data_IF_286568731759
#
_entry.id   IF_286568731759
#
_cell.length_a   1.000
_cell.length_b   1.000
_cell.length_c   1.000
_cell.angle_alpha   90.00
_cell.angle_beta   90.00
_cell.angle_gamma   90.00
#
_symmetry.space_group_name_H-M   'P 1'
#
loop_
_entity.id
_entity.type
_entity.pdbx_description
1 polymer ?
#
# COMPACT_ATOMS: atom_id res chain seq x y z
N UNK A 1 46.52 14.06 -14.78
CA UNK A 1 45.70 13.30 -13.56
C UNK A 1 45.22 14.38 -12.82
N UNK A 2 44.29 13.59 -12.22
CA UNK A 2 43.36 14.49 -11.19
C UNK A 2 42.87 12.77 -10.14
N UNK A 3 43.50 12.83 -9.12
CA UNK A 3 43.48 11.73 -8.10
C UNK A 3 42.42 11.76 -7.48
N UNK A 4 41.49 10.62 -6.74
CA UNK A 4 40.24 10.49 -5.94
C UNK A 4 39.63 11.87 -5.30
N UNK A 5 38.43 11.42 -5.76
CA UNK A 5 37.42 10.79 -4.14
C UNK A 5 37.03 9.56 -4.82
N UNK A 6 37.35 8.59 -4.34
CA UNK A 6 37.00 6.66 -4.61
C UNK A 6 35.94 7.01 -3.15
N UNK A 7 34.83 7.94 -2.87
CA UNK A 7 33.58 7.33 -2.59
C UNK A 7 32.97 6.12 -2.97
N UNK A 8 33.37 4.76 -2.82
CA UNK A 8 33.12 3.99 -3.43
C UNK A 8 31.70 3.28 -2.50
N UNK A 9 30.66 4.10 -2.25
CA UNK A 9 29.97 3.39 -1.46
C UNK A 9 28.87 2.69 -2.31
N UNK A 10 28.39 1.98 -2.37
CA UNK A 10 27.33 0.91 -2.82
C UNK A 10 25.93 1.44 -2.04
N UNK A 11 26.16 2.36 -1.34
CA UNK A 11 24.46 3.24 -0.59
C UNK A 11 24.41 4.40 -1.02
N UNK A 12 23.76 4.74 -1.24
CA UNK A 12 22.56 6.32 -1.08
C UNK A 12 23.12 7.45 -0.20
N UNK A 13 23.13 7.02 0.89
CA UNK A 13 23.64 7.94 2.46
C UNK A 13 24.88 7.46 2.98
N UNK A 14 24.52 6.25 3.59
CA UNK A 14 25.82 5.35 3.97
C UNK A 14 25.09 3.94 4.41
N UNK A 15 26.82 2.92 4.19
CA UNK A 15 26.12 1.51 4.33
C UNK A 15 25.29 1.52 5.90
N UNK A 16 25.83 1.89 6.57
CA UNK A 16 24.83 1.52 8.09
C UNK A 16 23.22 2.27 8.06
N UNK A 17 23.45 3.06 7.61
CA UNK A 17 22.02 3.86 7.54
C UNK A 17 21.32 3.25 6.61
N UNK A 18 21.43 2.91 4.94
CA UNK A 18 20.84 2.42 4.08
C UNK A 18 20.27 0.85 4.56
N UNK A 19 21.11 0.44 5.18
CA UNK A 19 21.11 -1.38 5.89
C UNK A 19 20.05 -1.39 6.59
N UNK A 20 19.47 -0.17 7.97
CA UNK A 20 19.42 -0.52 8.70
C UNK A 20 17.86 -0.56 8.89
N UNK A 21 17.86 0.83 7.32
CA UNK A 21 16.44 1.47 7.13
C UNK A 21 16.03 1.22 5.83
N UNK A 22 16.31 0.95 4.89
CA UNK A 22 16.18 0.28 3.84
C UNK A 22 16.35 -0.97 3.63
N UNK A 23 17.18 -1.92 3.50
CA UNK A 23 17.35 -3.08 3.27
C UNK A 23 16.94 -4.19 4.34
N UNK A 24 17.09 -4.10 5.51
CA UNK A 24 16.34 -4.79 6.41
C UNK A 24 15.33 -4.72 7.31
N UNK A 25 14.90 -3.33 6.80
CA UNK A 25 13.63 -2.64 7.15
C UNK A 25 12.65 -3.51 7.18
N UNK A 26 12.52 -4.01 5.63
CA UNK A 26 11.36 -4.99 5.87
C UNK A 26 11.15 -6.53 6.62
N UNK A 27 12.28 -7.10 6.93
CA UNK A 27 12.74 -7.76 7.85
C UNK A 27 12.49 -7.66 9.59
N UNK A 28 12.63 -6.76 9.83
CA UNK A 28 12.22 -5.96 10.69
C UNK A 28 11.06 -5.96 10.72
N UNK A 29 10.03 -5.38 10.06
CA UNK A 29 8.77 -5.04 9.88
C UNK A 29 8.16 -6.67 10.27
N UNK A 30 8.47 -7.79 9.19
CA UNK A 30 8.36 -9.68 9.50
C UNK A 30 8.57 -9.38 11.08
N UNK A 31 9.63 -9.24 11.49
CA UNK A 31 9.80 -9.76 12.92
C UNK A 31 8.37 -9.35 14.02
N UNK A 32 8.70 -8.00 13.97
CA UNK A 32 7.77 -7.57 14.57
C UNK A 32 6.64 -8.05 14.37
N UNK A 33 6.17 -8.69 13.03
CA UNK A 33 4.58 -8.88 12.47
C UNK A 33 4.43 -10.62 13.89
N UNK A 34 5.61 -11.65 13.36
CA UNK A 34 5.76 -12.71 13.83
C UNK A 34 5.71 -12.54 15.25
N UNK A 35 6.37 -11.88 15.92
CA UNK A 35 6.10 -11.64 17.31
C UNK A 35 5.10 -11.01 17.87
N UNK A 36 4.64 -10.18 17.19
CA UNK A 36 2.90 -9.79 17.47
C UNK A 36 2.23 -10.79 17.20
N UNK A 37 2.02 -11.71 16.53
CA UNK A 37 1.29 -12.55 16.36
C UNK A 37 1.56 -14.08 17.36
N UNK A 38 2.80 -13.92 18.27
CA UNK A 38 3.68 -15.40 19.01
C UNK A 38 2.89 -14.71 20.47
N UNK A 39 2.46 -13.55 20.79
CA UNK A 39 2.67 -12.93 22.11
C UNK A 39 1.64 -12.68 22.73
N UNK A 40 0.54 -12.51 21.91
CA UNK A 40 -0.68 -12.19 22.08
C UNK A 40 -1.40 -10.94 22.49
N UNK A 41 0.02 -10.19 23.14
CA UNK A 41 -0.25 -8.84 23.58
C UNK A 41 -0.34 -7.91 22.72
N UNK A 42 -0.12 -7.92 21.43
CA UNK A 42 -0.11 -7.00 20.41
C UNK A 42 -1.29 -6.98 19.85
N UNK A 43 -1.79 -8.26 19.74
CA UNK A 43 -3.22 -8.83 19.33
C UNK A 43 -4.40 -8.56 20.35
N UNK A 44 -3.90 -8.45 21.72
CA UNK A 44 -5.34 -8.08 22.35
C UNK A 44 -5.90 -7.13 21.87
N UNK A 45 -7.32 -6.79 22.10
CA UNK A 45 -8.11 -5.95 22.11
C UNK A 45 -8.53 -5.02 23.40
N UNK A 46 -8.34 -3.64 22.93
CA UNK A 46 -8.27 -2.73 23.59
C UNK A 46 -9.42 -1.97 23.46
N UNK A 47 -10.24 -1.38 23.95
CA UNK A 47 -11.46 -0.53 23.47
C UNK A 47 -11.01 0.76 23.28
N UNK A 48 -10.32 1.27 22.17
CA UNK A 48 -10.53 2.92 21.95
C UNK A 48 -11.59 3.32 21.12
N UNK A 49 -11.58 4.51 21.99
CA UNK A 49 -13.06 5.27 20.87
C UNK A 49 -14.03 4.79 21.05
N UNK A 50 -14.63 3.33 21.78
CA UNK A 50 -15.72 2.66 21.62
C UNK A 50 -15.87 1.26 20.77
N UNK A 51 -14.24 1.69 19.82
CA UNK A 51 -14.02 0.29 18.93
C UNK A 51 -13.11 -0.42 19.57
N UNK A 52 -13.28 -1.64 19.63
CA UNK A 52 -12.13 -2.71 20.13
C UNK A 52 -11.09 -2.91 18.71
N UNK A 53 -9.89 -2.74 19.13
CA UNK A 53 -8.55 -2.12 18.45
C UNK A 53 -7.51 -3.01 19.40
N UNK A 54 -6.31 -3.71 17.98
CA UNK A 54 -5.61 -3.80 18.51
C UNK A 54 -4.14 -3.27 18.77
N UNK A 55 -3.62 -3.73 19.78
CA UNK A 55 -2.50 -2.04 19.65
C UNK A 55 -1.63 -2.43 18.17
N UNK A 56 -1.78 -3.66 17.87
CA UNK A 56 -0.80 -3.81 16.50
C UNK A 56 -2.05 -2.62 14.77
N UNK A 57 -2.78 -2.63 15.22
CA UNK A 57 -4.03 -1.53 14.37
C UNK A 57 -3.76 -0.08 15.00
N UNK A 58 -3.51 0.19 16.08
CA UNK A 58 -3.30 1.31 16.23
C UNK A 58 -1.62 1.43 15.84
N UNK A 59 -0.80 0.89 15.96
CA UNK A 59 0.71 1.09 15.08
C UNK A 59 0.64 1.48 13.85
N UNK A 60 -0.15 0.40 13.13
CA UNK A 60 -0.46 0.45 11.61
C UNK A 60 -0.62 1.67 11.53
N UNK A 61 -2.02 2.01 11.62
CA UNK A 61 -2.65 3.17 11.56
C UNK A 61 -1.59 4.51 12.08
N UNK A 62 -1.23 4.45 12.83
CA UNK A 62 0.36 6.22 13.06
C UNK A 62 1.14 5.71 12.28
N UNK A 63 1.53 5.30 12.12
CA UNK A 63 2.31 4.50 11.10
C UNK A 63 2.06 5.50 10.11
N UNK A 64 1.02 4.93 9.36
CA UNK A 64 0.28 5.14 8.02
C UNK A 64 0.07 6.49 7.86
N UNK A 65 -0.45 7.04 8.50
CA UNK A 65 -0.93 8.65 9.06
C UNK A 65 0.43 9.54 8.98
N UNK A 66 1.13 8.98 9.59
CA UNK A 66 2.82 9.55 9.74
C UNK A 66 3.31 9.98 8.44
N UNK A 67 3.22 8.23 7.69
CA UNK A 67 3.45 8.59 6.11
C UNK A 67 3.15 9.39 5.63
N UNK A 68 1.57 9.08 5.34
CA UNK A 68 0.72 9.98 4.26
C UNK A 68 1.17 11.59 4.86
N UNK A 69 0.56 12.34 5.87
CA UNK A 69 1.81 13.50 6.14
C UNK A 69 3.01 13.90 5.96
N UNK A 70 3.90 13.02 5.85
CA UNK A 70 5.26 13.49 5.06
C UNK A 70 5.13 13.05 3.81
N UNK A 71 4.51 12.74 2.99
CA UNK A 71 4.43 12.54 1.62
C UNK A 71 3.74 13.90 1.36
N UNK A 72 2.39 14.07 2.32
CA UNK A 72 1.43 15.46 2.15
C UNK A 72 2.58 16.63 1.61
N UNK A 73 3.23 16.87 3.05
CA UNK A 73 4.07 18.16 2.95
C UNK A 73 5.52 18.23 1.69
N UNK A 74 6.11 16.60 1.27
CA UNK A 74 6.46 17.10 0.52
C UNK A 74 6.50 16.89 -1.03
N UNK A 75 5.62 16.85 -1.53
CA UNK A 75 4.97 17.14 -2.46
C UNK A 75 3.78 18.34 -2.75
N UNK A 76 3.03 18.57 -1.63
CA UNK A 76 2.20 19.80 -1.44
C UNK A 76 2.31 21.21 -1.29
N UNK A 77 3.71 21.20 -0.53
CA UNK A 77 4.57 22.42 0.29
C UNK A 77 5.36 22.43 -0.68
N UNK A 78 5.52 21.95 -1.62
CA UNK A 78 6.74 21.97 -2.25
C UNK A 78 6.61 22.70 -3.61
N UNK A 79 5.81 24.38 -3.55
CA UNK A 79 5.49 25.21 -4.38
C UNK A 79 6.07 25.19 -5.79
N UNK A 80 6.81 24.86 -6.01
CA UNK A 80 7.72 24.58 -7.95
C UNK A 80 6.77 22.92 -8.31
N UNK A 81 6.51 21.90 -7.51
CA UNK A 81 5.96 20.66 -7.75
C UNK A 81 4.21 21.05 -8.11
N UNK A 82 3.51 22.23 -7.09
CA UNK A 82 2.54 22.28 -6.83
C UNK A 82 2.32 23.50 -7.92
N UNK A 83 2.57 24.50 -8.48
CA UNK A 83 2.80 25.11 -9.12
C UNK A 83 2.40 24.56 -10.71
N UNK A 84 3.48 23.63 -10.77
CA UNK A 84 3.59 22.95 -12.29
C UNK A 84 2.09 21.58 -12.34
N UNK A 85 1.59 21.65 -11.44
CA UNK A 85 0.18 20.59 -11.48
C UNK A 85 -0.70 21.12 -10.56
N UNK A 86 -0.76 21.94 -10.68
CA UNK A 86 -2.24 23.09 -9.02
C UNK A 86 -3.47 22.22 -9.47
N UNK A 87 -3.71 21.80 -10.70
CA UNK A 87 -5.56 21.31 -10.74
C UNK A 87 -5.34 19.66 -10.20
N UNK A 88 -4.33 18.76 -10.60
CA UNK A 88 -3.92 17.28 -9.53
C UNK A 88 -3.92 17.50 -8.27
N UNK A 89 -3.58 18.92 -8.05
CA UNK A 89 -3.44 18.45 -6.11
C UNK A 89 -4.63 19.34 -5.62
N UNK A 90 -5.45 20.29 -5.93
CA UNK A 90 -6.57 20.56 -5.99
C UNK A 90 -7.76 19.99 -6.41
N UNK A 91 -8.17 20.24 -7.67
CA UNK A 91 -9.18 19.73 -8.48
C UNK A 91 -9.82 18.38 -8.04
N UNK A 92 -8.92 17.65 -8.02
CA UNK A 92 -8.57 15.85 -8.34
C UNK A 92 -9.60 15.77 -7.00
N UNK A 93 -8.87 16.03 -6.00
CA UNK A 93 -9.04 15.60 -4.44
C UNK A 93 -10.38 16.14 -3.76
N UNK A 94 -10.50 17.31 -4.26
CA UNK A 94 -12.46 18.09 -4.13
C UNK A 94 -13.47 16.92 -4.80
N UNK A 95 -12.55 17.01 -6.57
CA UNK A 95 -14.08 16.07 -6.69
C UNK A 95 -13.73 14.81 -6.80
N UNK A 96 -12.74 13.84 -6.18
CA UNK A 96 -13.80 12.52 -5.92
C UNK A 96 -13.88 12.76 -4.51
N UNK A 97 -13.95 14.02 -3.72
CA UNK A 97 -14.54 14.01 -2.36
C UNK A 97 -15.95 14.04 -2.58
N UNK A 98 -16.42 15.10 -3.39
CA UNK A 98 -17.62 15.20 -3.67
C UNK A 98 -18.04 14.08 -4.18
N UNK A 99 -17.90 13.04 -5.11
CA UNK A 99 -18.13 11.98 -5.83
C UNK A 99 -18.62 10.79 -4.65
N UNK A 100 -17.76 11.09 -3.68
CA UNK A 100 -17.70 9.49 -3.00
C UNK A 100 -19.03 10.21 -1.96
N UNK A 101 -19.77 11.45 -1.38
CA UNK A 101 -20.51 11.90 -1.37
C UNK A 101 -22.04 11.47 -1.74
N UNK A 102 -21.75 10.77 -3.24
CA UNK A 102 -23.10 10.72 -4.18
C UNK A 102 -23.63 9.57 -3.63
N UNK A 103 -23.34 8.12 -3.53
CA UNK A 103 -23.84 7.06 -3.48
C UNK A 103 -22.80 5.79 -2.92
N UNK A 104 -23.36 5.27 -1.96
CA UNK A 104 -22.34 4.46 -0.89
C UNK A 104 -21.89 2.88 -2.15
N UNK A 105 -22.63 2.96 -4.11
CA UNK A 105 -22.13 2.03 -5.16
C UNK A 105 -20.67 2.66 -5.52
N UNK A 106 -20.55 3.92 -5.50
CA UNK A 106 -19.39 4.74 -6.22
C UNK A 106 -18.74 4.98 -5.17
N UNK A 107 -18.77 5.21 -3.79
CA UNK A 107 -17.43 4.53 -2.67
C UNK A 107 -16.54 3.02 -2.60
N UNK A 108 -17.66 2.31 -3.21
CA UNK A 108 -16.91 0.49 -3.12
C UNK A 108 -16.59 0.56 -4.12
N UNK A 109 -16.64 1.68 -5.68
CA UNK A 109 -15.57 1.29 -6.65
C UNK A 109 -14.57 1.76 -6.51
N UNK A 110 -14.47 3.31 -5.66
CA UNK A 110 -13.58 3.39 -5.65
C UNK A 110 -12.28 3.05 -4.66
N UNK A 111 -13.14 2.61 -3.82
CA UNK A 111 -12.00 1.85 -2.60
C UNK A 111 -11.17 0.58 -3.36
N UNK A 112 -12.17 -0.26 -4.63
CA UNK A 112 -11.29 -1.32 -5.37
C UNK A 112 -10.56 -0.57 -5.82
N UNK A 113 -10.59 0.65 -6.94
CA UNK A 113 -9.48 2.02 -7.49
C UNK A 113 -8.80 1.66 -6.57
N UNK A 114 -8.37 2.57 -5.42
CA UNK A 114 -7.74 2.64 -4.57
C UNK A 114 -6.62 1.70 -3.89
N UNK A 115 -7.00 0.58 -3.91
CA UNK A 115 -6.15 -0.60 -3.20
C UNK A 115 -5.67 -1.07 -4.44
N UNK A 116 -6.37 -1.29 -6.34
CA UNK A 116 -5.51 -1.22 -7.18
C UNK A 116 -4.15 -0.09 -7.03
N UNK A 117 -4.37 1.08 -6.85
CA UNK A 117 -3.63 1.99 -7.03
C UNK A 117 -2.21 2.19 -6.04
N UNK A 118 -2.72 2.08 -4.47
CA UNK A 118 -1.91 1.50 -3.83
C UNK A 118 -0.82 0.31 -3.85
N UNK A 119 -1.59 -0.44 -4.44
CA UNK A 119 -0.24 -2.25 -4.93
C UNK A 119 0.51 -1.21 -6.14
N UNK A 120 -0.22 -0.85 -7.00
CA UNK A 120 0.72 0.04 -7.99
C UNK A 120 2.17 1.21 -7.56
N UNK A 121 1.46 1.64 -6.77
CA UNK A 121 1.78 2.69 -6.34
C UNK A 121 3.27 2.34 -5.67
N UNK A 122 3.43 1.36 -4.51
CA UNK A 122 4.30 0.79 -4.18
C UNK A 122 5.07 -0.14 -4.83
N UNK A 123 4.32 -0.53 -5.60
CA UNK A 123 5.50 -1.29 -6.76
C UNK A 123 6.21 -0.67 -7.63
N UNK A 124 5.48 0.54 -8.18
CA UNK A 124 6.70 1.50 -8.77
C UNK A 124 8.05 2.14 -7.64
N UNK A 125 7.40 2.47 -6.46
CA UNK A 125 8.64 3.18 -5.57
C UNK A 125 9.35 2.42 -5.43
N UNK A 126 9.28 0.93 -5.03
CA UNK A 126 9.96 -0.20 -4.55
C UNK A 126 11.50 -0.09 -6.14
N UNK A 127 10.21 -0.41 -7.11
CA UNK A 127 11.14 -0.58 -8.50
C UNK A 127 12.16 0.75 -8.30
N UNK A 128 11.69 1.78 -8.76
CA UNK A 128 12.49 2.68 -8.50
C UNK A 128 13.72 2.96 -6.89
N UNK A 129 13.42 2.51 -6.34
CA UNK A 129 14.53 2.09 -5.65
C UNK A 129 15.65 1.47 -5.76
N UNK A 130 14.91 0.38 -6.05
CA UNK A 130 16.06 -0.98 -6.72
C UNK A 130 17.11 0.01 -7.85
N UNK A 131 16.15 0.56 -8.65
CA UNK A 131 17.61 1.05 -10.31
C UNK A 131 18.08 2.66 -9.31
N UNK A 132 17.89 2.53 -8.04
CA UNK A 132 18.68 3.57 -7.65
C UNK A 132 20.16 2.82 -7.35
N UNK A 133 20.20 1.39 -6.93
CA UNK A 133 20.95 0.94 -5.72
C UNK A 133 21.61 0.19 -7.54
N UNK A 134 21.19 -0.02 -8.41
CA UNK A 134 21.75 -0.73 -9.71
C UNK A 134 22.55 0.31 -10.17
N UNK A 135 21.87 1.80 -10.00
CA UNK A 135 22.71 3.01 -10.92
C UNK A 135 24.00 2.98 -10.26
N UNK A 136 23.73 3.11 -8.69
CA UNK A 136 25.42 3.38 -7.94
C UNK A 136 26.15 1.89 -8.31
N UNK A 137 25.84 0.51 -8.62
CA UNK A 137 26.61 -0.20 -8.69
C UNK A 137 27.58 -0.42 -10.08
N UNK A 138 26.64 0.85 -11.06
CA UNK A 138 27.39 1.31 -12.89
C UNK A 138 26.42 0.45 -13.80
N UNK A 139 25.21 -0.20 -13.13
CA UNK A 139 24.16 -1.15 -14.16
C UNK A 139 23.93 0.00 -15.17
N UNK A 140 23.14 0.08 -16.72
CA UNK A 140 22.93 0.55 -17.50
C UNK A 140 21.28 0.41 -16.78
N UNK A 141 20.63 2.01 -16.97
CA UNK A 141 19.58 2.02 -16.53
C UNK A 141 18.62 1.59 -17.34
N UNK A 142 18.72 0.95 -18.79
CA UNK A 142 18.09 0.96 -19.82
C UNK A 142 17.63 -0.87 -20.38
N UNK A 143 18.67 -1.59 -19.28
CA UNK A 143 18.99 -2.78 -19.49
C UNK A 143 18.25 -3.77 -18.48
N UNK A 144 17.17 -4.74 -18.58
CA UNK A 144 15.98 -5.34 -17.70
C UNK A 144 15.35 -4.68 -17.01
N UNK A 145 15.02 -3.19 -17.37
CA UNK A 145 14.10 -2.24 -16.77
C UNK A 145 12.58 -2.83 -16.80
N UNK A 146 12.35 -3.33 -17.52
CA UNK A 146 10.74 -3.82 -18.74
C UNK A 146 10.47 -5.37 -17.50
N UNK A 147 11.58 -6.32 -17.58
CA UNK A 147 11.25 -6.93 -16.60
C UNK A 147 11.08 -6.98 -15.38
N UNK A 148 11.92 -6.60 -14.92
CA UNK A 148 12.52 -5.84 -13.47
C UNK A 148 11.00 -4.95 -12.99
N UNK A 149 10.26 -4.35 -13.94
CA UNK A 149 9.10 -3.58 -13.64
C UNK A 149 7.90 -4.42 -13.27
N UNK A 150 8.07 -5.61 -14.29
CA UNK A 150 7.19 -6.58 -14.15
C UNK A 150 6.92 -7.61 -12.80
N UNK A 151 8.42 -8.00 -12.83
CA UNK A 151 8.65 -8.78 -11.70
C UNK A 151 8.38 -8.42 -10.64
N UNK A 152 8.76 -6.51 -10.33
CA UNK A 152 8.82 -6.31 -9.02
C UNK A 152 6.94 -5.71 -8.84
N UNK A 153 6.04 -5.65 -9.98
CA UNK A 153 4.44 -5.55 -10.12
C UNK A 153 4.04 -7.27 -9.05
N UNK A 154 4.01 -7.94 -9.96
CA UNK A 154 4.06 -9.63 -9.65
C UNK A 154 4.02 -9.35 -8.20
N UNK A 155 5.05 -8.95 -7.95
CA UNK A 155 5.45 -10.07 -5.98
C UNK A 155 4.76 -8.98 -5.36
N UNK A 156 3.64 -7.77 -5.81
CA UNK A 156 3.04 -6.62 -4.93
C UNK A 156 1.88 -6.76 -5.17
N UNK A 157 1.48 -8.08 -6.03
CA UNK A 157 0.17 -8.58 -6.35
C UNK A 157 -0.55 -9.74 -5.03
N UNK A 158 0.65 -10.00 -4.30
CA UNK A 158 0.42 -11.17 -3.27
C UNK A 158 -0.71 -10.42 -2.34
N UNK A 159 -0.12 -9.45 -1.97
CA UNK A 159 -1.43 -8.39 -0.96
C UNK A 159 -2.59 -8.31 -1.76
N UNK A 160 -2.72 -8.00 -3.01
CA UNK A 160 -4.15 -7.67 -3.74
C UNK A 160 -4.75 -8.81 -3.18
N UNK A 161 -4.00 -10.35 -3.31
CA UNK A 161 -5.34 -12.20 -3.22
C UNK A 161 -5.39 -11.73 -1.71
N UNK A 162 -4.27 -11.77 -0.57
CA UNK A 162 -4.37 -12.16 0.54
C UNK A 162 -5.14 -10.96 1.70
N UNK A 163 -5.74 -9.87 0.84
CA UNK A 163 -5.97 -8.75 1.77
C UNK A 163 -7.82 -9.10 2.43
N UNK A 164 -7.61 -9.53 3.40
CA UNK A 164 -8.91 -9.36 4.13
C UNK A 164 -9.55 -8.15 4.52
N UNK A 165 -8.97 -7.24 4.51
CA UNK A 165 -9.63 -5.87 4.78
C UNK A 165 -10.13 -5.01 3.39
N UNK A 166 -9.91 -5.74 2.23
CA UNK A 166 -10.47 -5.43 1.02
C UNK A 166 -12.08 -5.89 1.16
N UNK A 167 -12.45 -7.19 2.13
CA UNK A 167 -13.55 -8.34 1.60
C UNK A 167 -14.14 -7.12 2.80
N UNK A 168 -14.07 -6.95 4.21
CA UNK A 168 -14.54 -6.00 5.18
C UNK A 168 -15.35 -5.00 4.78
N UNK A 169 -14.60 -3.87 3.81
CA UNK A 169 -14.90 -2.76 3.15
C UNK A 169 -15.80 -2.89 1.92
N UNK A 170 -15.41 -4.25 1.63
CA UNK A 170 -16.90 -4.32 0.55
C UNK A 170 -18.29 -5.26 0.89
N UNK A 171 -17.88 -5.46 2.26
CA UNK A 171 -19.00 -6.07 3.08
C UNK A 171 -20.29 -5.37 2.69
N UNK A 172 -20.23 -4.40 2.96
CA UNK A 172 -21.97 -3.67 3.50
C UNK A 172 -22.21 -3.54 2.13
N UNK A 173 -21.35 -3.01 1.35
CA UNK A 173 -22.00 -3.24 -0.16
C UNK A 173 -22.24 -4.57 -1.20
N UNK A 174 -21.55 -5.12 -0.86
CA UNK A 174 -22.18 -6.91 -1.42
C UNK A 174 -23.56 -7.41 -0.40
N UNK A 175 -23.75 -6.92 1.22
CA UNK A 175 -25.15 -7.01 1.90
C UNK A 175 -25.98 -6.31 1.30
N UNK A 176 -26.14 -5.28 1.04
CA UNK A 176 -26.92 -4.00 -0.11
C UNK A 176 -27.34 -4.30 -1.35
N UNK A 177 -26.54 -5.11 -2.25
CA UNK A 177 -26.90 -5.81 -3.56
C UNK A 177 -27.84 -6.76 -3.42
N UNK A 178 -27.14 -7.85 -2.23
CA UNK A 178 -27.93 -9.05 -1.54
C UNK A 178 -29.44 -8.75 -1.34
N UNK A 179 -29.76 -7.45 -1.20
CA UNK A 179 -30.82 -6.97 -0.32
C UNK A 179 -32.08 -6.67 -1.60
N UNK A 180 -31.50 -6.04 -2.21
CA UNK A 180 -31.55 -5.18 -3.82
C UNK A 180 -32.09 -5.79 -5.01
N UNK A 181 -31.06 -7.34 -4.91
CA UNK A 181 -30.61 -7.43 -6.21
C UNK A 181 -30.15 -9.16 -6.04
N UNK A 182 -31.82 -9.87 -5.08
CA UNK A 182 -30.64 -11.20 -4.73
C UNK A 182 -30.58 -12.29 -5.96
N UNK A 183 -31.05 -12.11 -7.02
CA UNK A 183 -30.99 -12.99 -8.08
C UNK A 183 -29.60 -12.95 -8.34
N UNK A 184 -28.97 -11.90 -8.65
CA UNK A 184 -27.27 -11.81 -9.27
C UNK A 184 -26.73 -12.04 -8.43
N UNK A 185 -26.28 -11.89 -7.04
CA UNK A 185 -25.67 -12.16 -5.78
C UNK A 185 -25.59 -13.92 -5.85
N UNK A 186 -26.94 -15.01 -6.18
CA UNK A 186 -26.82 -15.85 -5.92
C UNK A 186 -26.11 -16.87 -6.94
N UNK A 187 -25.76 -16.02 -8.02
CA UNK A 187 -25.42 -16.60 -9.06
C UNK A 187 -23.86 -16.80 -8.88
N UNK A 188 -23.04 -15.46 -8.04
CA UNK A 188 -21.82 -15.32 -7.83
C UNK A 188 -21.41 -15.94 -6.82
N UNK A 189 -22.30 -16.63 -5.67
CA UNK A 189 -21.78 -17.58 -4.46
C UNK A 189 -22.27 -18.76 -4.91
N UNK A 190 -23.29 -19.34 -6.12
CA UNK A 190 -22.72 -20.85 -6.38
C UNK A 190 -22.40 -21.39 -6.99
N UNK A 191 -21.04 -20.15 -7.99
CA UNK A 191 -20.26 -21.01 -8.63
C UNK A 191 -18.81 -21.11 -7.90
N UNK A 192 -18.50 -20.26 -6.65
CA UNK A 192 -17.29 -20.82 -5.35
C UNK A 192 -17.30 -21.15 -4.67
N UNK A 193 -19.08 -21.47 -3.32
CA UNK A 193 -18.93 -22.14 -2.47
C UNK A 193 -19.78 -23.28 -2.11
N UNK A 194 -20.04 -23.97 -3.12
CA UNK A 194 -20.59 -25.58 -2.80
C UNK A 194 -19.50 -26.52 -2.46
N UNK A 195 -19.54 -26.50 -1.43
CA UNK A 195 -18.68 -27.90 -0.40
C UNK A 195 -18.09 -27.54 0.55
N UNK A 196 -18.75 -27.56 2.05
CA UNK A 196 -18.39 -27.39 3.30
C UNK A 196 -19.37 -27.01 4.14
N UNK A 197 -20.56 -27.13 4.24
CA UNK A 197 -21.26 -27.47 5.31
C UNK A 197 -22.65 -28.77 5.18
N UNK A 198 -22.49 -29.93 5.10
CA UNK A 198 -22.83 -31.01 5.60
C UNK A 198 -22.20 -32.03 5.73
N UNK A 199 -21.97 -32.33 6.93
CA UNK A 199 -21.73 -33.62 7.95
C UNK A 199 -20.91 -33.33 9.21
#
# INVERSE_FOLDING_TARGET
MKKESSNNSAYIVSSLYDKILFITAPLIAVAIAVIGYTTDTLLYQETFFSTERTWISFFIYFWTFAHLWAVFFRSHLNLTVFRQFKWRFTLVPLSLFLLFSVSIMIQTIAIVIAFYWDVYHTSKQNYGFCRIYDSIIGNVSTIGRRLDSIANHLLYIGPIIGSYSLLDHLKPAIDNLAVHYPKIVFFYLSSGFTKTINS
#
